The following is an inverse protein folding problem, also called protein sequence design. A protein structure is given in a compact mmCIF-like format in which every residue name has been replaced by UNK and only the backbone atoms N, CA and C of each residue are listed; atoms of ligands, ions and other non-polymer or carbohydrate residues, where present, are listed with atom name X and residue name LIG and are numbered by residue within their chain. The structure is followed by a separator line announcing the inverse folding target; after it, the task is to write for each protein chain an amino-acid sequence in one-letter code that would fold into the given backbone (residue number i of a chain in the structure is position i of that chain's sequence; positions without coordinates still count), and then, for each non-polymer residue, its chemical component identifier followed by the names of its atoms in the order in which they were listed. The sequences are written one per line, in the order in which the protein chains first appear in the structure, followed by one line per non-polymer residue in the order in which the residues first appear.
data_IF_873728496445
#
_entry.id   IF_873728496445
#
_cell.length_a   1.000
_cell.length_b   1.000
_cell.length_c   1.000
_cell.angle_alpha   90.00
_cell.angle_beta   90.00
_cell.angle_gamma   90.00
#
_symmetry.space_group_name_H-M   'P 1'
#
loop_
_entity.id
_entity.type
_entity.pdbx_description
1 polymer ?
#
# COMPACT_ATOMS: atom_id res chain seq x y z
N UNK A 1 10.67 28.24 1.95
CA UNK A 1 10.83 26.36 1.43
C UNK A 1 9.14 26.10 1.32
N UNK A 2 8.67 25.92 0.21
CA UNK A 2 7.83 25.39 0.06
C UNK A 2 7.75 23.76 0.42
N UNK A 3 7.49 23.02 1.19
CA UNK A 3 7.30 21.31 1.58
C UNK A 3 6.25 20.91 0.69
N UNK A 4 6.81 20.18 -0.77
CA UNK A 4 6.32 19.36 -1.43
C UNK A 4 5.96 18.34 -0.73
N UNK A 5 4.13 18.67 -0.80
CA UNK A 5 3.63 17.61 0.03
C UNK A 5 3.65 16.66 -1.06
N UNK A 6 3.73 15.37 -0.49
CA UNK A 6 4.06 14.00 -1.40
C UNK A 6 2.58 13.66 -1.50
N UNK A 7 2.01 13.91 -2.67
CA UNK A 7 0.71 12.87 -3.29
C UNK A 7 0.38 12.12 -3.18
N UNK A 8 0.12 10.80 -2.66
CA UNK A 8 0.06 9.72 -2.72
C UNK A 8 -1.42 9.16 -2.78
N UNK A 9 -1.63 8.46 -3.93
CA UNK A 9 -2.97 7.82 -3.83
C UNK A 9 -2.34 5.96 -3.60
N UNK A 10 -3.18 5.56 -2.45
CA UNK A 10 -3.41 4.09 -2.17
C UNK A 10 -5.25 3.43 -2.98
N UNK A 11 -4.71 2.33 -3.07
CA UNK A 11 -5.15 1.32 -3.76
C UNK A 11 -5.09 -0.24 -3.66
N UNK A 12 -6.16 -0.65 -3.47
CA UNK A 12 -5.98 -2.10 -3.21
C UNK A 12 -7.69 -2.70 -3.94
N UNK A 13 -7.44 -3.68 -4.05
CA UNK A 13 -8.76 -4.35 -4.59
C UNK A 13 -8.65 -6.13 -4.54
N UNK A 14 -10.04 -6.44 -4.50
CA UNK A 14 -10.43 -7.87 -5.08
C UNK A 14 -9.44 -8.63 -5.85
N UNK A 15 -8.76 -8.16 -6.69
CA UNK A 15 -7.62 -8.91 -7.50
C UNK A 15 -6.53 -9.03 -7.07
N UNK A 16 -6.22 -8.37 -5.58
CA UNK A 16 -4.84 -8.78 -4.76
C UNK A 16 -3.80 -8.35 -5.09
N UNK A 17 -4.41 -6.74 -5.42
CA UNK A 17 -2.73 -5.53 -5.86
C UNK A 17 -3.48 -4.91 -4.68
N UNK A 18 -2.56 -4.38 -4.37
CA UNK A 18 -1.83 -2.88 -3.95
C UNK A 18 -1.40 -2.45 -4.71
N UNK A 19 -1.78 -1.07 -4.77
CA UNK A 19 -0.62 -0.04 -6.12
C UNK A 19 -0.64 1.83 -5.09
N UNK A 20 0.64 2.06 -5.24
CA UNK A 20 0.85 3.28 -5.19
C UNK A 20 1.17 3.98 -6.47
N UNK A 21 0.06 5.20 -6.38
CA UNK A 21 -0.26 6.29 -7.68
C UNK A 21 0.37 7.70 -7.16
N UNK A 22 1.04 8.11 -8.30
CA UNK A 22 1.53 9.42 -7.51
C UNK A 22 0.36 9.84 -8.19
N UNK A 23 -0.11 11.27 -7.20
CA UNK A 23 -1.56 11.71 -7.14
C UNK A 23 -1.21 13.18 -8.24
N UNK A 24 0.10 13.51 -8.56
CA UNK A 24 0.18 14.46 -9.26
C UNK A 24 -0.28 13.98 -10.87
N UNK A 25 0.73 13.12 -11.27
CA UNK A 25 0.83 12.81 -12.12
C UNK A 25 -0.14 11.54 -13.04
N UNK A 26 -0.61 11.06 -11.80
CA UNK A 26 -1.17 9.56 -12.01
C UNK A 26 -0.75 8.62 -12.45
N UNK A 27 0.42 8.07 -12.89
CA UNK A 27 1.20 7.26 -12.95
C UNK A 27 1.13 6.52 -11.55
N UNK A 28 1.17 4.67 -12.07
CA UNK A 28 1.39 3.68 -11.34
C UNK A 28 2.74 3.85 -10.93
N UNK A 29 3.65 4.11 -9.54
CA UNK A 29 4.37 4.25 -8.94
C UNK A 29 5.28 3.19 -8.82
N UNK A 30 4.21 2.12 -7.97
CA UNK A 30 4.43 1.25 -7.05
C UNK A 30 3.34 -0.32 -7.07
N UNK A 31 3.65 -1.37 -8.14
CA UNK A 31 2.40 -2.26 -7.30
C UNK A 31 2.73 -3.80 -6.91
N UNK A 32 1.91 -3.82 -5.58
CA UNK A 32 2.44 -5.13 -5.05
C UNK A 32 1.54 -6.22 -5.89
N UNK A 33 1.84 -7.13 -5.83
CA UNK A 33 1.03 -8.56 -6.45
C UNK A 33 1.35 -9.61 -5.41
N UNK A 34 1.92 -9.55 -3.95
CA UNK A 34 2.33 -10.66 -3.30
C UNK A 34 1.01 -11.01 -2.44
N UNK A 35 -0.06 -10.69 -2.56
CA UNK A 35 -1.41 -11.01 -1.98
C UNK A 35 -1.75 -12.04 -2.18
N UNK A 36 -2.18 -13.27 -0.92
CA UNK A 36 -2.64 -14.43 -1.12
C UNK A 36 -4.02 -14.26 -1.49
N UNK A 37 -4.16 -13.61 -1.07
CA UNK A 37 -5.88 -12.85 -0.54
C UNK A 37 -6.70 -11.88 -1.14
N UNK A 38 -8.02 -11.29 -1.15
CA UNK A 38 -8.68 -9.86 -1.53
C UNK A 38 -8.18 -9.26 -0.44
N UNK A 39 -7.40 -7.48 -0.68
CA UNK A 39 -7.48 -6.68 0.20
C UNK A 39 -8.97 -6.06 0.50
N UNK A 40 -9.38 -5.68 1.92
CA UNK A 40 -10.37 -5.17 2.24
C UNK A 40 -10.27 -3.73 2.78
N UNK A 41 -9.28 -3.56 3.48
CA UNK A 41 -8.99 -2.02 3.68
C UNK A 41 -7.67 -1.56 3.80
N UNK A 42 -7.22 -0.15 3.83
CA UNK A 42 -5.94 0.10 3.31
C UNK A 42 -6.13 1.51 4.82
N UNK A 43 -4.83 1.97 5.25
CA UNK A 43 -4.62 2.86 6.22
C UNK A 43 -3.33 3.67 6.22
N UNK A 44 -3.05 4.39 6.06
CA UNK A 44 -1.99 5.19 5.77
C UNK A 44 -1.71 5.77 7.42
N UNK A 45 -0.68 5.34 8.19
CA UNK A 45 0.32 6.15 9.20
C UNK A 45 1.09 6.91 8.80
N UNK A 46 1.92 7.41 8.01
CA UNK A 46 2.01 8.49 7.36
C UNK A 46 2.74 8.76 5.90
N UNK A 47 3.44 9.48 5.61
CA UNK A 47 3.71 9.52 3.78
C UNK A 47 4.75 8.14 3.70
N UNK A 48 4.63 7.84 4.45
CA UNK A 48 5.65 6.42 3.78
C UNK A 48 5.36 5.14 4.30
N UNK A 49 4.56 4.92 5.31
CA UNK A 49 4.21 3.93 5.92
C UNK A 49 2.63 3.53 5.88
N UNK A 50 1.92 2.62 5.57
CA UNK A 50 1.08 2.31 5.32
C UNK A 50 0.69 0.50 5.55
N UNK A 51 -0.89 -0.06 6.14
CA UNK A 51 -1.21 -1.17 6.42
C UNK A 51 -2.00 -1.61 5.13
N UNK A 52 -2.43 -3.04 5.06
CA UNK A 52 -3.18 -3.54 4.21
C UNK A 52 -4.05 -4.81 5.13
N UNK A 53 -4.87 -5.48 5.22
CA UNK A 53 -5.30 -5.96 5.77
C UNK A 53 -6.63 -6.93 4.64
N UNK A 54 -6.22 -8.98 4.75
CA UNK A 54 -6.85 -9.03 3.60
C UNK A 54 -7.92 -10.33 4.29
N UNK A 55 -8.47 -11.32 3.34
CA UNK A 55 -9.42 -12.07 3.92
C UNK A 55 -8.82 -13.07 4.24
N UNK A 56 -7.68 -13.56 4.20
CA UNK A 56 -6.72 -14.86 5.17
C UNK A 56 -6.31 -14.77 6.34
N UNK A 57 -6.72 -13.48 6.54
CA UNK A 57 -6.55 -13.14 8.00
C UNK A 57 -4.99 -12.44 8.04
N UNK A 58 -4.20 -12.04 7.19
CA UNK A 58 -2.80 -11.51 7.10
C UNK A 58 -3.20 -9.95 7.14
N UNK A 59 -1.83 -8.95 7.63
CA UNK A 59 -1.98 -8.01 7.46
C UNK A 59 -0.87 -7.90 7.25
N UNK A 60 -0.61 -6.75 6.00
CA UNK A 60 0.84 -6.38 5.83
C UNK A 60 1.01 -5.01 6.18
N UNK A 61 2.57 -4.89 6.57
CA UNK A 61 2.88 -3.52 6.96
C UNK A 61 3.83 -2.80 5.74
N UNK A 62 3.15 -1.86 5.07
CA UNK A 62 4.28 -1.26 4.06
C UNK A 62 5.21 -0.30 3.99
N UNK A 63 5.99 -0.03 3.46
CA UNK A 63 6.82 1.32 3.41
C UNK A 63 7.06 1.65 1.76
N UNK A 64 6.69 2.79 1.88
CA UNK A 64 6.80 3.51 0.17
C UNK A 64 8.50 3.57 -0.47
N UNK A 65 9.14 3.17 0.20
CA UNK A 65 10.89 2.87 -0.33
C UNK A 65 10.70 1.48 -0.55
N UNK A 66 10.20 0.54 -0.58
CA UNK A 66 10.63 -1.01 -0.41
C UNK A 66 9.53 -1.51 -1.01
N UNK A 67 9.93 -2.81 -1.85
CA UNK A 67 9.29 -4.09 -2.61
C UNK A 67 8.40 -4.75 -2.18
N UNK A 68 9.35 -4.98 -1.04
CA UNK A 68 8.32 -6.21 -0.25
C UNK A 68 7.92 -5.63 1.26
N UNK A 69 6.48 -6.28 1.33
CA UNK A 69 6.06 -6.20 3.28
C UNK A 69 6.92 -5.95 4.14
N UNK A 70 7.34 -4.75 5.25
CA UNK A 70 8.20 -4.71 6.22
C UNK A 70 7.91 -5.67 7.35
N UNK A 71 6.91 -5.95 7.74
CA UNK A 71 6.05 -6.78 8.21
C UNK A 71 4.68 -7.59 7.60
N UNK A 72 4.34 -9.45 7.63
CA UNK A 72 3.46 -9.79 7.80
C UNK A 72 3.10 -10.15 8.75
N UNK A 73 1.88 -10.01 9.21
CA UNK A 73 1.62 -10.16 10.58
C UNK A 73 -0.15 -11.10 11.07
N UNK A 74 -0.24 -12.12 11.12
CA UNK A 74 -0.58 -13.48 10.59
C UNK A 74 -1.59 -13.46 12.41
N UNK A 75 -2.71 -14.06 12.52
CA UNK A 75 -3.73 -14.09 13.50
C UNK A 75 -3.68 -15.77 13.93
#
# INVERSE_FOLDING_TARGET
MEYETRNFILSAGVDRTTIIWDGNSGHCKQQFSFHTAPAFDLDCQSDTIFASCFDDMTLNIWNMSTEIPVHNLQA
#
